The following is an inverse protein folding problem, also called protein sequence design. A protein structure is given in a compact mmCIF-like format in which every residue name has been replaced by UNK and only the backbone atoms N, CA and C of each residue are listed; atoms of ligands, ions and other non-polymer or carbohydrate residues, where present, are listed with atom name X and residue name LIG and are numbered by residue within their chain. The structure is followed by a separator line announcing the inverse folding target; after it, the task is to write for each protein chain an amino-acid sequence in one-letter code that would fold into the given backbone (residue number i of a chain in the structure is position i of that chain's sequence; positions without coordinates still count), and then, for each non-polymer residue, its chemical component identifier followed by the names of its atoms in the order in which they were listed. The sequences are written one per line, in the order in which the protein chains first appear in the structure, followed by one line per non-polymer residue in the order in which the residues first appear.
data_IF_403764965626
#
_entry.id   IF_403764965626
#
_cell.length_a   1.000
_cell.length_b   1.000
_cell.length_c   1.000
_cell.angle_alpha   90.00
_cell.angle_beta   90.00
_cell.angle_gamma   90.00
#
_symmetry.space_group_name_H-M   'P 1'
#
loop_
_entity.id
_entity.type
_entity.pdbx_description
1 polymer ?
#
# COMPACT_ATOMS: atom_id res chain seq x y z
N UNK A 1 -16.28 16.07 8.82
CA UNK A 1 -15.99 16.06 7.39
C UNK A 1 -16.26 14.50 6.65
N UNK A 2 -15.39 13.77 7.18
CA UNK A 2 -15.99 12.08 6.62
C UNK A 2 -17.42 11.99 6.42
N UNK A 3 -18.16 12.20 7.03
CA UNK A 3 -19.75 12.32 6.88
C UNK A 3 -20.40 12.40 5.35
N UNK A 4 -19.74 13.23 4.68
CA UNK A 4 -19.95 13.37 3.20
C UNK A 4 -19.43 12.45 2.15
N UNK A 5 -18.05 11.70 2.72
CA UNK A 5 -17.36 11.38 1.54
C UNK A 5 -17.91 9.80 1.62
N UNK A 6 -17.59 8.81 0.35
CA UNK A 6 -17.54 7.31 -0.23
C UNK A 6 -16.71 7.29 0.24
N UNK A 7 -16.07 5.57 0.74
CA UNK A 7 -15.07 5.01 1.32
C UNK A 7 -14.91 3.85 0.69
N UNK A 8 -14.39 3.13 -0.10
CA UNK A 8 -14.18 2.19 -1.15
C UNK A 8 -13.39 0.91 -0.37
N UNK A 9 -13.20 1.03 0.31
CA UNK A 9 -11.92 -0.28 1.02
C UNK A 9 -11.91 -1.77 0.19
N UNK A 10 -10.53 -2.53 0.06
CA UNK A 10 -10.99 -3.59 0.54
C UNK A 10 -11.43 -4.49 1.07
N UNK A 11 -12.46 -5.68 0.82
CA UNK A 11 -12.89 -6.46 2.05
C UNK A 11 -12.28 -6.49 2.79
N UNK A 12 -10.99 -7.32 2.72
CA UNK A 12 -10.12 -7.56 3.68
C UNK A 12 -9.67 -6.35 5.00
N UNK A 13 -9.71 -5.20 4.21
CA UNK A 13 -9.53 -4.00 5.47
C UNK A 13 -10.45 -3.58 5.85
N UNK A 14 -11.63 -3.54 5.39
CA UNK A 14 -12.90 -3.06 5.79
C UNK A 14 -13.05 -4.58 7.07
N UNK A 15 -12.88 -5.58 7.04
CA UNK A 15 -13.42 -5.99 8.46
C UNK A 15 -12.14 -6.60 9.95
N UNK A 16 -10.76 -6.16 9.14
CA UNK A 16 -10.13 -6.23 10.41
C UNK A 16 -9.40 -5.45 11.23
N UNK A 17 -9.60 -5.63 12.24
CA UNK A 17 -9.06 -4.78 13.54
C UNK A 17 -8.10 -3.73 13.75
N UNK A 18 -6.77 -4.14 12.59
CA UNK A 18 -5.21 -3.63 12.69
C UNK A 18 -5.62 -2.82 11.11
N UNK A 19 -6.92 -2.72 10.30
CA UNK A 19 -7.66 -1.83 9.42
C UNK A 19 -8.73 -0.88 10.16
N UNK A 20 -9.74 -1.12 8.96
CA UNK A 20 -10.67 -0.37 9.39
C UNK A 20 -11.42 0.02 10.27
N UNK A 21 -12.05 -1.12 11.04
CA UNK A 21 -12.06 -1.85 12.41
C UNK A 21 -11.42 -0.87 13.44
N UNK A 22 -10.22 -1.20 13.26
CA UNK A 22 -9.45 0.26 14.88
C UNK A 22 -8.68 1.10 14.00
N UNK A 23 -8.94 1.56 12.69
CA UNK A 23 -8.72 3.01 12.14
C UNK A 23 -10.02 3.93 12.92
N UNK A 24 -11.42 3.30 12.88
CA UNK A 24 -12.28 4.31 13.32
C UNK A 24 -12.37 4.79 14.75
N UNK A 25 -11.38 3.96 15.80
CA UNK A 25 -11.51 4.40 16.86
C UNK A 25 -10.75 4.97 17.49
N UNK A 26 -9.09 5.06 16.39
CA UNK A 26 -7.81 6.50 16.41
C UNK A 26 -9.11 7.55 15.97
N UNK A 27 -9.31 7.32 14.48
CA UNK A 27 -9.84 8.71 14.15
C UNK A 27 -11.19 8.67 13.61
N UNK A 28 -11.85 10.12 13.96
CA UNK A 28 -13.19 9.80 14.33
C UNK A 28 -13.72 9.87 12.66
N UNK A 29 -13.46 8.41 11.98
CA UNK A 29 -14.45 8.58 10.59
C UNK A 29 -15.78 7.90 10.79
N UNK A 30 -16.45 9.12 9.76
CA UNK A 30 -17.98 8.85 10.20
C UNK A 30 -18.32 8.47 8.16
N UNK A 31 -17.92 7.85 7.52
CA UNK A 31 -18.29 8.26 6.04
C UNK A 31 -20.12 7.92 5.48
N UNK A 32 -20.13 8.54 5.01
CA UNK A 32 -21.64 8.30 4.23
C UNK A 32 -21.89 7.09 3.74
N UNK A 33 -20.90 6.66 3.24
CA UNK A 33 -21.34 4.86 2.75
C UNK A 33 -19.86 4.24 2.71
N UNK A 34 -19.71 3.21 2.68
CA UNK A 34 -18.79 2.38 2.87
C UNK A 34 -18.80 1.14 1.62
N UNK A 35 -18.73 0.87 0.75
CA UNK A 35 -18.47 -0.01 -0.17
C UNK A 35 -17.49 -0.99 -0.52
N UNK A 36 -17.29 -2.35 -0.26
CA UNK A 36 -15.84 -2.67 -0.36
C UNK A 36 -15.67 -3.19 -2.29
N UNK A 37 -14.49 -2.98 -2.61
CA UNK A 37 -14.04 -3.16 -3.98
C UNK A 37 -13.00 -3.63 -3.88
N UNK A 38 -12.52 -4.94 -4.12
CA UNK A 38 -11.20 -5.16 -4.22
C UNK A 38 -10.42 -5.01 -5.48
N UNK A 39 -9.21 -5.18 -5.40
CA UNK A 39 -8.26 -4.96 -6.73
C UNK A 39 -7.92 -3.78 -7.28
N UNK A 40 -7.84 -3.53 -8.51
CA UNK A 40 -7.49 -2.58 -9.32
C UNK A 40 -9.08 -1.48 -9.12
N UNK A 41 -10.04 -2.16 -9.49
CA UNK A 41 -11.08 -1.44 -9.67
C UNK A 41 -10.98 -0.31 -8.78
N UNK A 42 -11.04 -0.50 -7.47
CA UNK A 42 -11.14 0.69 -6.31
C UNK A 42 -10.20 2.22 -6.92
N UNK A 43 -9.37 1.64 -7.68
CA UNK A 43 -8.86 3.49 -8.18
C UNK A 43 -9.66 3.79 -9.49
N UNK A 44 -10.04 3.30 -10.04
CA UNK A 44 -10.82 3.40 -10.89
C UNK A 44 -11.69 4.11 -10.77
N UNK A 45 -12.50 3.50 -9.72
CA UNK A 45 -13.96 4.31 -8.88
C UNK A 45 -13.29 5.38 -7.94
N UNK A 46 -11.97 5.62 -7.67
CA UNK A 46 -11.47 7.04 -7.25
C UNK A 46 -11.45 7.72 -8.23
N UNK A 47 -10.66 6.96 -9.61
CA UNK A 47 -10.57 8.15 -10.56
C UNK A 47 -11.82 8.64 -11.36
N UNK A 48 -13.08 8.20 -10.79
CA UNK A 48 -13.88 8.62 -11.69
C UNK A 48 -15.06 9.40 -10.42
N UNK A 49 -14.89 9.41 -9.78
CA UNK A 49 -16.11 10.39 -8.59
C UNK A 49 -16.64 9.30 -7.99
N UNK A 50 -16.42 8.01 -8.17
CA UNK A 50 -17.59 7.45 -7.60
C UNK A 50 -17.51 7.14 -6.26
N UNK A 51 -15.93 6.99 -5.86
CA UNK A 51 -15.45 7.06 -4.59
C UNK A 51 -14.84 8.00 -4.36
N UNK A 52 -14.44 8.64 -2.96
CA UNK A 52 -13.54 10.18 -2.32
C UNK A 52 -12.72 9.52 -1.75
N UNK A 53 -12.55 8.34 -1.30
CA UNK A 53 -11.20 7.31 -0.30
C UNK A 53 -11.18 5.69 -0.53
N UNK A 54 -10.07 5.36 -1.07
CA UNK A 54 -9.73 3.90 -0.63
C UNK A 54 -8.47 3.75 0.12
N UNK A 55 -8.42 2.32 0.33
CA UNK A 55 -7.40 1.75 1.15
C UNK A 55 -6.11 1.58 -0.16
N UNK A 56 -4.82 2.01 0.48
CA UNK A 56 -3.57 1.55 -0.47
C UNK A 56 -2.86 1.02 0.15
N UNK A 57 -2.06 0.55 -0.24
CA UNK A 57 -0.40 0.37 -0.53
C UNK A 57 0.66 1.89 -0.38
N UNK A 58 1.35 2.48 0.16
CA UNK A 58 1.94 3.57 -0.09
C UNK A 58 2.90 3.79 -1.42
N UNK A 59 3.36 2.09 -1.83
CA UNK A 59 3.90 1.60 -3.10
C UNK A 59 3.49 1.56 -4.46
N UNK A 60 2.27 1.45 -4.06
CA UNK A 60 1.27 1.04 -4.91
C UNK A 60 1.00 1.84 -6.46
N UNK A 61 1.78 1.53 -7.79
CA UNK A 61 1.87 2.40 -8.80
C UNK A 61 0.80 2.79 -9.35
N UNK A 62 -0.67 2.23 -9.24
CA UNK A 62 -2.19 3.10 -9.42
C UNK A 62 -2.07 4.39 -8.93
N UNK A 63 -1.28 5.08 -7.54
CA UNK A 63 -1.29 6.03 -6.78
C UNK A 63 -0.55 7.24 -7.89
N UNK A 64 0.40 6.74 -8.66
CA UNK A 64 1.10 7.62 -9.18
C UNK A 64 0.27 7.52 -11.10
N UNK A 65 -0.09 6.71 -11.50
CA UNK A 65 -1.34 6.63 -12.52
C UNK A 65 -2.23 7.43 -12.52
N UNK A 66 -2.90 7.29 -11.80
CA UNK A 66 -4.44 8.29 -10.97
C UNK A 66 -3.47 9.78 -10.42
N UNK A 67 -2.89 10.03 -10.14
CA UNK A 67 -2.19 11.13 -9.35
C UNK A 67 -3.19 11.41 -8.07
N UNK A 68 -2.61 10.12 -7.34
CA UNK A 68 -3.26 10.49 -6.09
C UNK A 68 -2.83 10.70 -4.88
N UNK A 69 -4.04 11.36 -4.23
CA UNK A 69 -2.36 12.07 -2.50
C UNK A 69 -3.09 10.50 -1.80
N UNK A 70 -1.52 10.55 -1.05
CA UNK A 70 -1.47 9.95 0.53
C UNK A 70 -2.01 10.58 1.15
N UNK A 71 -2.63 9.90 2.36
CA UNK A 71 -2.88 10.65 3.46
C UNK A 71 -1.61 10.29 4.63
N UNK A 72 -1.29 11.60 5.40
CA UNK A 72 -0.47 10.89 6.71
C UNK A 72 -1.25 10.23 7.31
N UNK A 73 -0.39 9.13 8.55
CA UNK A 73 -0.95 8.59 9.56
C UNK A 73 -0.51 9.03 10.72
N UNK A 74 -0.79 10.41 10.94
CA UNK A 74 -0.01 11.74 12.01
C UNK A 74 -0.62 11.00 13.33
N UNK A 75 -1.27 9.72 13.64
CA UNK A 75 -1.65 9.00 14.59
C UNK A 75 -0.68 7.88 14.91
N UNK A 76 0.46 7.08 13.86
CA UNK A 76 0.71 6.06 13.68
C UNK A 76 -0.08 5.24 14.22
N UNK A 77 -1.05 4.64 13.72
CA UNK A 77 -2.05 3.94 13.73
C UNK A 77 -1.68 2.12 12.99
N UNK A 78 -1.09 2.48 11.41
CA UNK A 78 -0.48 1.49 11.50
C UNK A 78 0.92 1.25 11.55
N UNK A 79 1.24 -0.50 11.69
CA UNK A 79 2.72 -0.78 11.50
C UNK A 79 3.06 -0.21 10.76
N UNK A 80 4.47 -0.09 10.42
CA UNK A 80 5.03 0.03 9.57
C UNK A 80 5.64 -1.48 9.01
N UNK A 81 5.15 -1.43 7.57
CA UNK A 81 5.61 -2.37 6.54
C UNK A 81 6.79 -2.08 6.07
N UNK A 82 7.61 -3.05 6.34
CA UNK A 82 8.90 -2.93 5.91
C UNK A 82 9.26 -4.37 4.59
N UNK A 83 9.64 -4.14 3.62
CA UNK A 83 10.11 -4.89 2.93
C UNK A 83 11.32 -5.88 3.23
N UNK A 84 11.43 -7.30 3.79
CA UNK A 84 12.74 -7.89 3.76
C UNK A 84 13.14 -8.89 3.39
N UNK A 85 14.11 -9.37 3.52
CA UNK A 85 14.60 -9.99 2.48
C UNK A 85 15.19 -11.59 3.21
N UNK A 86 14.09 -13.04 3.04
CA UNK A 86 14.20 -14.32 3.96
C UNK A 86 14.49 -15.33 3.33
N UNK A 87 16.04 -15.14 4.03
CA UNK A 87 16.95 -16.49 3.12
C UNK A 87 17.18 -17.55 4.36
N UNK A 88 17.18 -18.41 3.92
CA UNK A 88 17.43 -20.17 4.45
C UNK A 88 18.89 -19.64 5.34
N UNK A 89 18.28 -20.39 6.27
CA UNK A 89 20.02 -20.29 7.27
C UNK A 89 20.96 -21.26 6.72
N UNK A 90 20.81 -22.33 6.05
CA UNK A 90 21.63 -23.31 5.31
C UNK A 90 22.37 -22.60 4.31
N UNK A 91 21.21 -21.53 3.40
CA UNK A 91 22.00 -20.83 2.52
C UNK A 91 23.12 -19.92 3.31
N UNK A 92 22.86 -18.98 3.88
CA UNK A 92 23.47 -17.96 4.80
C UNK A 92 24.97 -18.85 5.41
N UNK A 93 24.88 -20.06 5.71
CA UNK A 93 26.25 -20.90 5.77
C UNK A 93 26.95 -21.07 5.21
N UNK A 94 26.23 -21.37 3.86
CA UNK A 94 27.20 -21.61 2.89
C UNK A 94 27.22 -20.66 2.25
N UNK A 95 26.67 -19.29 1.84
CA UNK A 95 26.99 -18.28 0.93
C UNK A 95 26.74 -17.08 2.17
N UNK A 96 27.91 -16.99 3.26
CA UNK A 96 27.85 -15.68 3.81
C UNK A 96 27.51 -14.45 3.17
N UNK A 97 28.37 -14.12 2.01
CA UNK A 97 28.41 -13.07 1.18
C UNK A 97 26.99 -12.75 0.71
N UNK A 98 26.11 -13.28 0.73
CA UNK A 98 24.53 -13.18 0.43
C UNK A 98 23.53 -12.14 1.05
N UNK A 99 24.25 -12.35 2.19
CA UNK A 99 24.02 -11.15 3.18
C UNK A 99 24.05 -9.79 3.07
N UNK A 100 25.04 -9.62 2.50
CA UNK A 100 26.15 -8.24 2.50
C UNK A 100 25.79 -7.94 1.29
N UNK A 101 25.18 -8.62 -0.42
CA UNK A 101 24.78 -8.34 -1.20
C UNK A 101 22.68 -8.06 -1.02
N UNK A 102 22.54 -8.39 -0.53
CA UNK A 102 21.03 -8.32 0.09
C UNK A 102 20.87 -7.20 0.62
N UNK A 103 21.68 -6.97 2.25
CA UNK A 103 22.04 -5.17 2.85
C UNK A 103 22.43 -4.17 1.87
N UNK A 104 22.64 -4.61 0.82
CA UNK A 104 23.11 -3.22 -0.34
C UNK A 104 21.90 -2.93 -0.83
N UNK A 105 20.88 -3.48 -1.18
CA UNK A 105 19.36 -2.70 -1.81
C UNK A 105 19.11 -2.12 -0.26
N UNK A 106 19.31 -2.36 0.34
CA UNK A 106 18.16 -1.23 1.75
C UNK A 106 18.45 -0.14 1.35
N UNK A 107 19.48 0.56 1.35
CA UNK A 107 20.31 1.87 0.59
C UNK A 107 19.57 2.42 -0.39
N UNK A 108 18.90 1.34 -1.12
CA UNK A 108 18.11 1.93 -2.63
C UNK A 108 16.71 1.74 -2.99
N UNK A 109 16.17 1.49 -1.88
CA UNK A 109 15.10 1.03 -1.71
C UNK A 109 14.19 1.45 -0.43
N UNK A 110 12.99 3.03 -1.20
CA UNK A 110 12.49 3.37 -0.94
C UNK A 110 10.92 3.48 -1.50
N UNK A 111 9.75 4.08 -0.38
CA UNK A 111 8.40 4.26 -1.01
C UNK A 111 8.28 4.50 -2.45
N UNK A 112 9.28 5.73 -2.80
CA UNK A 112 9.14 6.10 -3.64
C UNK A 112 9.62 5.43 -5.36
N UNK A 113 10.26 4.50 -4.66
CA UNK A 113 11.98 3.81 -5.90
C UNK A 113 10.45 3.14 -6.00
N UNK A 114 9.96 2.19 -4.71
CA UNK A 114 9.26 1.15 -4.95
C UNK A 114 7.75 1.65 -5.84
N UNK A 115 7.24 2.64 -5.75
CA UNK A 115 6.12 3.01 -6.52
C UNK A 115 6.20 2.91 -7.79
N UNK A 116 7.68 3.40 -8.08
CA UNK A 116 8.10 4.40 -9.74
C UNK A 116 8.06 2.56 -9.99
N UNK A 117 8.90 1.40 -9.52
CA UNK A 117 9.19 0.21 -10.07
C UNK A 117 7.78 -0.49 -10.32
N UNK A 118 6.98 -0.32 -9.40
CA UNK A 118 5.61 -0.79 -9.57
C UNK A 118 4.73 -0.54 -10.54
N UNK A 119 4.84 1.04 -10.78
CA UNK A 119 4.01 1.96 -11.89
C UNK A 119 4.79 1.30 -13.38
N UNK A 120 5.92 1.14 -13.39
CA UNK A 120 6.48 0.85 -14.48
C UNK A 120 5.87 -0.81 -15.61
N UNK A 121 6.08 -1.96 -14.34
CA UNK A 121 5.54 -2.82 -14.32
C UNK A 121 3.65 -3.36 -14.25
N UNK A 122 2.98 -2.12 -13.74
CA UNK A 122 1.30 -3.04 -13.46
C UNK A 122 0.98 -1.64 -14.59
N UNK A 123 1.51 -0.83 -14.41
CA UNK A 123 1.09 0.69 -15.47
C UNK A 123 1.24 0.64 -16.79
N UNK A 124 2.96 0.90 -17.30
CA UNK A 124 3.67 0.57 -18.46
C UNK A 124 3.70 -1.24 -18.81
N UNK A 125 3.16 -1.99 -18.27
CA UNK A 125 3.85 -3.43 -18.72
C UNK A 125 5.41 -3.22 -19.15
N UNK A 126 6.18 -3.28 -18.30
CA UNK A 126 7.55 -3.35 -18.73
C UNK A 126 7.66 -4.64 -18.04
N UNK A 127 8.46 -5.38 -18.67
CA UNK A 127 9.30 -6.70 -18.06
C UNK A 127 10.25 -6.39 -16.83
N UNK A 128 10.02 -6.92 -16.16
CA UNK A 128 11.15 -6.96 -14.97
C UNK A 128 12.83 -7.42 -15.59
N UNK A 129 13.67 -6.38 -15.32
CA UNK A 129 15.02 -6.96 -16.06
C UNK A 129 15.59 -7.93 -15.41
#
# INVERSE_FOLDING_TARGET
MSNKLVFSPTLTFMERQDCYLGLKKVYPLNFRKVIAIDGAPRYTALANGESDVVDAFSTDGLIKKFDLVVLEDDKNFFLPYQAVPVVNNKTLKNYPEVKLVLSALKAHLNDDVMRELNYEVDVLNKKPS
#
